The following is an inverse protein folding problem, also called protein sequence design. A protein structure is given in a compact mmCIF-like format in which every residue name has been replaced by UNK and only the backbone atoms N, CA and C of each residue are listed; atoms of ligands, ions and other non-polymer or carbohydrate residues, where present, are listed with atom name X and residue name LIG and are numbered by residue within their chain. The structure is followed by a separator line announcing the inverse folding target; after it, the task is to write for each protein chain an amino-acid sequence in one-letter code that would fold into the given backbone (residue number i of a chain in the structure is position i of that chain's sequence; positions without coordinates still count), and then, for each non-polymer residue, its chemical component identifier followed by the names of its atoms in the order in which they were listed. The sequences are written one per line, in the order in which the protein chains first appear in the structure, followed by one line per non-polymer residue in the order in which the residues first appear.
data_IF_464391826270
#
_entry.id   IF_464391826270
#
_cell.length_a   1.000
_cell.length_b   1.000
_cell.length_c   1.000
_cell.angle_alpha   90.00
_cell.angle_beta   90.00
_cell.angle_gamma   90.00
#
_symmetry.space_group_name_H-M   'P 1'
#
loop_
_entity.id
_entity.type
_entity.pdbx_description
1 polymer ?
#
# COMPACT_ATOMS: atom_id res chain seq x y z
N UNK A 1 13.84 19.18 7.37
CA UNK A 1 13.51 17.76 6.33
C UNK A 1 12.08 18.48 5.72
N UNK A 2 11.91 18.98 4.31
CA UNK A 2 10.72 19.30 3.10
C UNK A 2 10.13 18.05 3.21
N UNK A 3 8.86 18.01 3.13
CA UNK A 3 8.08 17.19 3.02
C UNK A 3 7.62 17.05 1.16
N UNK A 4 7.56 15.60 0.95
CA UNK A 4 7.31 15.14 -0.17
C UNK A 4 5.91 15.28 -0.70
N UNK A 5 5.18 15.87 0.24
CA UNK A 5 3.65 16.78 -1.03
C UNK A 5 4.06 17.61 -1.67
N UNK A 6 3.55 18.00 -2.65
CA UNK A 6 3.43 18.68 -3.98
C UNK A 6 3.79 20.19 -3.41
N UNK A 7 3.63 20.47 -2.48
CA UNK A 7 3.94 22.01 -1.63
C UNK A 7 4.87 21.85 -0.98
N UNK A 8 5.80 20.95 -0.60
CA UNK A 8 7.11 21.26 -0.27
C UNK A 8 7.34 21.72 1.18
N UNK A 9 6.25 21.69 2.00
CA UNK A 9 6.36 22.40 2.93
C UNK A 9 7.54 21.83 4.03
N UNK A 10 7.77 22.92 4.88
CA UNK A 10 8.70 22.67 6.05
C UNK A 10 8.35 21.40 6.98
N UNK A 11 9.14 20.52 7.68
CA UNK A 11 8.18 19.66 8.54
C UNK A 11 9.06 19.35 9.73
N UNK A 12 8.81 19.37 11.01
CA UNK A 12 9.16 19.03 12.34
C UNK A 12 9.43 18.34 12.74
N UNK A 13 10.28 17.47 13.51
CA UNK A 13 10.34 16.02 14.01
C UNK A 13 9.16 15.83 14.89
N UNK A 14 8.34 14.56 14.51
CA UNK A 14 7.12 14.84 15.09
C UNK A 14 7.52 12.90 15.99
N UNK A 15 7.84 12.29 15.60
CA UNK A 15 8.79 11.20 16.56
C UNK A 15 9.87 10.74 16.47
N UNK A 16 11.20 10.83 17.62
CA UNK A 16 12.34 10.63 17.00
C UNK A 16 12.63 9.37 16.99
N UNK A 17 13.98 8.54 16.00
CA UNK A 17 14.10 7.51 15.82
C UNK A 17 14.04 6.14 17.38
N UNK A 18 13.65 5.12 17.53
CA UNK A 18 13.72 4.19 18.91
C UNK A 18 15.26 4.34 19.26
N UNK A 19 16.07 3.73 18.11
CA UNK A 19 17.67 3.79 17.88
C UNK A 19 18.34 4.32 16.57
N UNK A 20 19.76 4.75 17.11
CA UNK A 20 20.75 4.83 15.74
C UNK A 20 20.52 3.42 14.81
N UNK A 21 20.45 3.59 13.73
CA UNK A 21 20.85 2.58 12.69
C UNK A 21 21.19 3.05 11.52
N UNK A 22 21.90 1.70 11.03
CA UNK A 22 22.61 1.55 9.27
C UNK A 22 21.31 1.51 8.75
N UNK A 23 21.16 2.02 7.70
CA UNK A 23 19.93 2.48 6.89
C UNK A 23 20.56 1.16 5.78
N UNK A 24 21.64 0.84 5.61
CA UNK A 24 21.98 -0.65 5.09
C UNK A 24 21.56 -1.66 5.13
N UNK A 25 21.07 -1.93 6.81
CA UNK A 25 20.79 -2.99 7.92
C UNK A 25 19.49 -2.90 7.95
N UNK A 26 18.21 -2.07 7.40
CA UNK A 26 16.83 -1.89 7.66
C UNK A 26 16.47 -3.68 6.97
N UNK A 27 15.60 -4.54 7.60
CA UNK A 27 14.83 -5.47 7.45
C UNK A 27 13.49 -4.92 7.25
N UNK A 28 13.22 -4.54 5.79
CA UNK A 28 12.07 -4.57 5.53
C UNK A 28 11.22 -5.27 5.45
N UNK A 29 11.32 -6.95 5.50
CA UNK A 29 10.31 -8.02 5.47
C UNK A 29 9.06 -7.67 6.40
N UNK A 30 7.86 -8.07 5.51
CA UNK A 30 6.76 -7.83 6.38
C UNK A 30 6.93 -8.95 7.72
N UNK A 31 7.51 -9.65 7.71
CA UNK A 31 8.24 -11.16 8.83
C UNK A 31 9.23 -10.46 9.83
N UNK A 32 9.68 -8.86 9.38
CA UNK A 32 10.46 -8.62 10.09
C UNK A 32 9.87 -7.96 11.47
N UNK A 33 10.77 -8.94 12.85
CA UNK A 33 10.15 -8.98 14.34
C UNK A 33 11.29 -7.41 14.72
N UNK A 34 11.57 -6.62 13.84
CA UNK A 34 12.22 -5.11 13.92
C UNK A 34 11.28 -4.25 14.81
N UNK A 35 11.70 -4.26 16.01
CA UNK A 35 11.49 -3.49 16.81
C UNK A 35 11.60 -1.70 16.74
N UNK A 36 12.42 -1.85 15.43
CA UNK A 36 12.81 -0.09 15.45
C UNK A 36 11.38 0.46 14.66
N UNK A 37 11.51 1.32 15.14
CA UNK A 37 10.66 2.68 14.69
C UNK A 37 11.34 4.18 14.36
N UNK A 38 11.55 4.23 12.85
CA UNK A 38 11.71 5.32 12.26
C UNK A 38 11.61 6.77 13.22
N UNK A 39 12.55 7.67 12.76
CA UNK A 39 12.09 8.86 12.81
C UNK A 39 11.40 9.47 11.85
N UNK A 40 9.67 10.06 12.89
CA UNK A 40 8.72 10.80 11.85
C UNK A 40 9.10 12.30 11.84
N UNK A 41 8.20 12.47 10.81
CA UNK A 41 8.44 14.11 10.21
C UNK A 41 6.72 14.31 10.20
N UNK A 42 6.48 15.72 10.74
CA UNK A 42 5.22 16.44 10.22
C UNK A 42 5.41 17.09 9.40
N UNK A 43 4.62 17.60 8.32
CA UNK A 43 4.54 19.05 7.66
C UNK A 43 3.65 19.92 8.57
N UNK A 44 4.44 21.05 8.47
CA UNK A 44 3.93 22.38 8.83
C UNK A 44 2.28 22.89 8.47
N UNK A 45 3.00 22.36 6.27
CA UNK A 45 1.10 22.65 5.87
C UNK A 45 0.79 21.75 5.44
N UNK A 46 0.78 20.92 5.14
CA UNK A 46 -0.37 20.13 4.93
C UNK A 46 -0.44 19.03 5.56
N UNK A 47 -0.04 18.80 7.22
CA UNK A 47 -0.11 17.92 8.29
C UNK A 47 0.42 16.65 7.83
N UNK A 48 0.68 15.83 6.41
CA UNK A 48 1.04 14.83 6.17
C UNK A 48 2.60 14.25 7.37
N UNK A 49 2.08 13.32 7.96
CA UNK A 49 3.76 12.54 8.58
C UNK A 49 4.33 11.47 7.97
N UNK A 50 4.91 11.59 7.91
CA UNK A 50 5.98 10.49 7.20
C UNK A 50 7.68 10.39 7.62
N UNK A 51 7.85 8.92 7.49
CA UNK A 51 9.31 8.68 7.87
C UNK A 51 10.62 9.23 7.07
N UNK A 52 11.48 9.23 7.95
CA UNK A 52 12.54 9.93 7.13
C UNK A 52 13.27 8.91 6.16
N UNK A 53 12.60 7.49 6.24
CA UNK A 53 12.99 6.35 5.49
C UNK A 53 12.54 6.86 4.05
N UNK A 54 11.53 7.76 4.11
CA UNK A 54 10.67 8.30 2.67
C UNK A 54 11.44 8.80 1.47
N UNK A 55 12.61 9.10 1.91
CA UNK A 55 13.85 10.13 1.11
C UNK A 55 14.97 9.23 1.05
N UNK A 56 15.49 8.04 1.75
CA UNK A 56 16.38 7.13 1.65
C UNK A 56 16.24 6.08 0.96
N UNK A 57 14.68 5.37 1.33
CA UNK A 57 14.27 4.56 0.48
C UNK A 57 14.27 4.68 -0.98
N UNK A 58 14.93 4.38 -1.75
CA UNK A 58 14.61 4.37 -3.60
C UNK A 58 13.57 3.07 -3.91
N UNK A 59 13.14 3.14 -4.83
CA UNK A 59 11.86 2.52 -5.31
C UNK A 59 12.87 0.87 -6.20
N UNK A 60 14.08 1.19 -6.03
CA UNK A 60 14.75 -0.41 -6.51
C UNK A 60 15.46 -0.72 -5.01
N UNK A 61 15.78 -0.22 -4.11
CA UNK A 61 15.97 -0.97 -2.71
C UNK A 61 14.35 -1.38 -2.17
N UNK A 62 13.30 -0.99 -2.03
CA UNK A 62 12.10 -1.68 -2.03
C UNK A 62 11.72 -2.96 -2.61
N UNK A 63 11.98 -2.72 -3.85
CA UNK A 63 11.51 -3.69 -4.84
C UNK A 63 12.66 -5.21 -4.71
N UNK A 64 13.82 -5.14 -4.41
CA UNK A 64 14.64 -6.02 -4.19
C UNK A 64 14.45 -6.10 -3.31
N UNK A 65 14.07 -6.25 -1.97
CA UNK A 65 13.85 -6.85 -1.00
C UNK A 65 12.42 -7.63 -0.69
N UNK A 66 11.60 -6.62 -1.26
CA UNK A 66 10.00 -7.67 -1.00
C UNK A 66 10.13 -8.49 -2.81
N UNK A 67 10.58 -8.10 -3.65
CA UNK A 67 10.62 -9.24 -4.56
C UNK A 67 10.86 -10.71 -4.42
N UNK A 68 11.62 -11.21 -3.78
CA UNK A 68 11.74 -12.69 -3.38
C UNK A 68 11.52 -12.74 -1.77
N UNK A 69 10.83 -12.35 -1.19
CA UNK A 69 10.17 -12.39 -0.10
C UNK A 69 9.34 -13.66 -0.38
N UNK A 70 9.60 -14.51 0.71
CA UNK A 70 8.49 -15.96 0.64
C UNK A 70 8.37 -15.51 1.93
N UNK A 71 7.04 -15.24 2.44
CA UNK A 71 5.72 -15.11 3.69
C UNK A 71 4.84 -16.31 4.05
N UNK A 72 5.85 -17.44 4.59
CA UNK A 72 4.80 -18.45 5.30
C UNK A 72 4.01 -17.88 6.00
N UNK A 73 4.45 -17.00 7.00
CA UNK A 73 3.64 -16.59 7.69
C UNK A 73 2.02 -16.03 7.24
N UNK A 74 2.05 -15.81 6.09
CA UNK A 74 0.85 -14.80 5.44
C UNK A 74 0.16 -16.16 5.27
N UNK A 75 0.61 -16.79 4.67
CA UNK A 75 0.53 -18.51 4.09
C UNK A 75 -0.10 -19.28 4.90
N UNK A 76 -0.01 -19.22 6.19
CA UNK A 76 -0.81 -20.32 7.58
C UNK A 76 -2.09 -18.96 8.06
N UNK A 77 -1.74 -17.75 7.30
CA UNK A 77 -2.80 -16.91 7.87
C UNK A 77 -4.06 -16.70 6.80
N UNK A 78 -3.79 -17.61 5.89
CA UNK A 78 -4.76 -17.57 4.54
C UNK A 78 -6.29 -17.16 5.01
N UNK A 79 -6.79 -17.94 5.98
CA UNK A 79 -8.35 -18.33 6.44
C UNK A 79 -8.58 -17.62 7.19
N UNK A 80 -7.75 -16.59 7.87
CA UNK A 80 -7.75 -14.99 8.86
C UNK A 80 -7.93 -14.18 7.56
N UNK A 81 -7.13 -14.15 6.69
CA UNK A 81 -6.98 -12.83 5.70
C UNK A 81 -8.13 -13.24 4.79
N UNK A 82 -8.58 -14.51 4.47
CA UNK A 82 -10.07 -14.56 3.47
C UNK A 82 -11.36 -14.07 4.42
N UNK A 83 -10.95 -14.43 5.76
CA UNK A 83 -12.58 -13.56 6.69
C UNK A 83 -12.59 -12.24 6.39
N UNK A 84 -10.97 -11.46 6.89
CA UNK A 84 -11.07 -10.07 6.68
C UNK A 84 -11.49 -9.30 4.95
N UNK A 85 -10.78 -9.81 4.33
CA UNK A 85 -11.12 -9.86 2.95
C UNK A 85 -12.97 -9.58 2.61
N UNK A 86 -13.34 -10.88 2.95
CA UNK A 86 -14.72 -10.61 2.52
C UNK A 86 -15.74 -9.70 3.40
N UNK A 87 -15.18 -9.28 4.74
CA UNK A 87 -16.00 -7.84 5.17
C UNK A 87 -15.27 -7.19 4.37
N UNK A 88 -14.42 -6.73 3.99
CA UNK A 88 -14.28 -5.78 2.72
C UNK A 88 -14.69 -6.27 2.04
N UNK A 89 -14.71 -7.02 0.92
CA UNK A 89 -15.71 -7.09 -0.01
C UNK A 89 -17.00 -6.69 0.13
N UNK A 90 -17.93 -6.93 1.38
CA UNK A 90 -19.28 -6.97 1.74
C UNK A 90 -19.27 -4.84 1.68
N UNK A 91 -18.42 -4.55 2.18
CA UNK A 91 -18.34 -2.92 1.81
C UNK A 91 -18.02 -2.38 0.38
N UNK A 92 -17.43 -2.71 -0.75
CA UNK A 92 -17.37 -2.43 -1.33
C UNK A 92 -18.21 -2.91 -2.88
N UNK A 93 -18.44 -4.00 -2.37
CA UNK A 93 -19.79 -5.07 -3.35
C UNK A 93 -20.61 -4.23 -4.50
N UNK A 94 -20.65 -3.25 -4.03
CA UNK A 94 -21.94 -1.91 -4.24
C UNK A 94 -21.60 -1.65 -5.99
N UNK A 95 -20.02 -1.03 -6.07
CA UNK A 95 -19.73 -0.62 -6.52
C UNK A 95 -18.60 -1.91 -7.98
N UNK A 96 -19.56 -2.92 -7.63
CA UNK A 96 -18.75 -3.92 -8.55
C UNK A 96 -20.21 -4.76 -9.15
N UNK A 97 -19.71 -5.12 -10.91
CA UNK A 97 -20.80 -5.48 -11.40
C UNK A 97 -20.30 -6.56 -12.13
N UNK A 98 -21.10 -7.42 -12.99
CA UNK A 98 -20.47 -8.56 -14.19
C UNK A 98 -19.30 -7.84 -15.31
N UNK A 99 -19.86 -6.46 -15.27
CA UNK A 99 -18.84 -5.50 -16.78
C UNK A 99 -18.26 -4.79 -16.06
N UNK A 100 -18.01 -5.24 -14.71
CA UNK A 100 -16.83 -4.00 -14.14
C UNK A 100 -15.49 -4.36 -14.56
N UNK A 101 -14.10 -3.67 -14.90
CA UNK A 101 -12.99 -3.83 -15.16
C UNK A 101 -12.18 -3.49 -13.63
N UNK A 102 -11.55 -4.50 -13.10
CA UNK A 102 -11.08 -4.32 -11.43
C UNK A 102 -9.51 -4.27 -11.69
N UNK A 103 -8.54 -3.48 -11.36
CA UNK A 103 -7.34 -3.62 -11.15
C UNK A 103 -6.94 -2.97 -9.91
N UNK A 104 -6.30 -4.40 -8.84
CA UNK A 104 -5.82 -4.34 -7.67
C UNK A 104 -4.28 -4.00 -7.89
N UNK A 105 -4.47 -3.12 -6.71
CA UNK A 105 -2.42 -2.61 -6.84
C UNK A 105 -2.07 -3.39 -4.99
N UNK A 106 -0.78 -4.12 -5.16
CA UNK A 106 -0.48 -4.91 -3.93
C UNK A 106 -0.87 -6.01 -4.38
N UNK A 107 -1.83 -6.89 -4.93
CA UNK A 107 -2.36 -7.92 -4.75
C UNK A 107 -1.97 -9.13 -3.72
N UNK A 108 -0.40 -9.32 -3.31
CA UNK A 108 -0.27 -10.29 -2.69
C UNK A 108 -0.07 -11.31 -3.19
N UNK A 109 -0.59 -11.95 -2.29
CA UNK A 109 -1.31 -13.80 -2.41
C UNK A 109 -2.06 -14.30 -2.86
N UNK A 110 -3.11 -12.88 -3.62
CA UNK A 110 -4.22 -12.79 -4.31
C UNK A 110 -5.82 -13.53 -3.67
N UNK A 111 -5.73 -13.13 -2.41
CA UNK A 111 -7.10 -13.75 -1.70
C UNK A 111 -7.81 -12.70 -1.73
N UNK A 112 -7.68 -11.09 -1.57
CA UNK A 112 -9.44 -10.37 -2.29
C UNK A 112 -9.20 -10.02 -3.55
N UNK A 113 -8.17 -10.73 -4.64
CA UNK A 113 -8.71 -11.26 -6.21
C UNK A 113 -9.53 -12.40 -6.59
N UNK A 114 -9.36 -13.12 -5.16
CA UNK A 114 -10.38 -14.40 -5.74
C UNK A 114 -11.53 -14.59 -5.41
N UNK A 115 -11.51 -13.07 -4.52
CA UNK A 115 -13.15 -12.90 -3.72
C UNK A 115 -13.54 -12.33 -4.94
N UNK A 116 -13.18 -11.44 -5.36
CA UNK A 116 -13.70 -9.88 -6.69
C UNK A 116 -13.78 -10.79 -7.83
N UNK A 117 -12.76 -11.38 -8.32
CA UNK A 117 -13.04 -12.15 -9.47
C UNK A 117 -13.98 -12.85 -10.15
N UNK A 118 -14.79 -13.30 -9.37
CA UNK A 118 -16.30 -14.02 -10.10
C UNK A 118 -17.22 -13.24 -9.77
N UNK A 119 -17.21 -11.86 -9.47
CA UNK A 119 -17.91 -10.76 -9.54
C UNK A 119 -17.95 -9.86 -10.82
N UNK A 120 -17.08 -9.84 -11.28
CA UNK A 120 -16.29 -8.53 -12.54
C UNK A 120 -16.31 -9.30 -13.42
N UNK A 121 -16.11 -8.48 -14.59
CA UNK A 121 -15.75 -9.04 -15.62
C UNK A 121 -14.41 -9.53 -16.14
N UNK A 122 -13.29 -8.56 -15.72
CA UNK A 122 -12.09 -8.19 -15.65
C UNK A 122 -11.42 -8.53 -14.43
N UNK A 123 -10.23 -9.01 -14.08
CA UNK A 123 -9.51 -8.63 -12.95
C UNK A 123 -8.43 -8.98 -13.51
N UNK A 124 -7.23 -8.12 -12.79
CA UNK A 124 -5.99 -7.97 -12.92
C UNK A 124 -5.46 -6.93 -11.89
N UNK A 125 -4.42 -8.03 -11.25
CA UNK A 125 -3.37 -7.97 -9.79
C UNK A 125 -2.03 -7.16 -10.15
N UNK A 126 -1.76 -6.18 -9.61
CA UNK A 126 -0.65 -5.93 -9.67
C UNK A 126 0.39 -6.18 -8.30
N UNK A 127 1.37 -7.05 -8.85
CA UNK A 127 2.27 -7.29 -7.49
C UNK A 127 4.13 -7.31 -7.63
N UNK A 128 4.51 -6.71 -6.47
CA UNK A 128 5.93 -6.74 -6.64
C UNK A 128 6.31 -8.07 -6.42
N UNK A 129 6.26 -9.05 -5.06
CA UNK A 129 6.81 -10.39 -5.13
C UNK A 129 6.41 -11.11 -6.23
N UNK A 130 7.19 -12.04 -6.51
CA UNK A 130 7.64 -13.02 -7.49
C UNK A 130 7.35 -14.31 -6.84
N UNK A 131 7.06 -14.35 -5.45
CA UNK A 131 6.46 -15.71 -5.08
C UNK A 131 5.15 -15.38 -4.88
N UNK A 132 4.69 -14.66 -3.97
CA UNK A 132 3.00 -13.86 -4.25
C UNK A 132 2.34 -13.66 -5.46
N UNK A 133 2.85 -13.48 -6.59
CA UNK A 133 2.03 -13.17 -8.04
C UNK A 133 2.13 -14.46 -8.17
N UNK A 134 3.12 -15.66 -8.09
CA UNK A 134 3.52 -16.90 -8.53
C UNK A 134 2.12 -17.73 -7.85
N UNK A 135 2.25 -17.57 -7.06
CA UNK A 135 0.96 -18.33 -5.70
C UNK A 135 -0.68 -18.10 -5.95
N UNK A 136 -0.80 -16.75 -6.62
CA UNK A 136 -2.10 -16.13 -6.81
C UNK A 136 -2.44 -16.58 -8.27
N UNK A 137 -1.33 -16.94 -8.84
CA UNK A 137 -1.50 -17.57 -10.46
C UNK A 137 -2.07 -18.81 -10.52
N UNK A 138 -1.27 -19.88 -9.31
CA UNK A 138 -1.52 -21.21 -9.12
C UNK A 138 -2.56 -21.55 -8.45
N UNK A 139 -2.59 -20.97 -7.42
CA UNK A 139 -3.87 -21.47 -6.20
C UNK A 139 -5.39 -20.69 -6.52
N UNK A 140 -5.31 -19.62 -7.22
CA UNK A 140 -6.30 -18.78 -7.52
C UNK A 140 -7.24 -18.66 -9.42
N UNK A 141 -5.80 -18.71 -10.05
CA UNK A 141 -5.77 -18.61 -11.35
C UNK A 141 -5.80 -16.84 -11.63
N UNK A 142 -5.64 -16.41 -10.96
CA UNK A 142 -5.61 -14.64 -11.03
C UNK A 142 -5.12 -14.37 -12.21
N UNK A 143 -5.26 -13.56 -13.24
CA UNK A 143 -4.38 -12.60 -13.90
C UNK A 143 -3.50 -11.64 -13.40
N UNK A 144 -1.88 -11.58 -12.69
CA UNK A 144 -1.24 -10.94 -12.10
C UNK A 144 -0.37 -10.39 -12.65
N UNK A 145 0.03 -9.08 -12.78
CA UNK A 145 1.40 -8.51 -13.46
C UNK A 145 2.24 -8.46 -12.43
N UNK A 146 3.20 -9.19 -12.43
CA UNK A 146 4.03 -9.03 -11.87
C UNK A 146 5.52 -7.56 -12.20
N UNK A 147 5.16 -6.32 -11.57
CA UNK A 147 6.13 -5.31 -11.50
C UNK A 147 4.97 -3.88 -10.60
N UNK A 148 5.75 -2.89 -11.38
CA UNK A 148 5.61 -1.43 -10.25
C UNK A 148 4.20 -1.30 -11.24
N UNK A 149 3.79 0.30 -10.62
CA UNK A 149 2.96 0.97 -10.80
C UNK A 149 3.21 1.64 -12.37
N UNK A 150 4.60 2.26 -12.57
CA UNK A 150 5.15 2.90 -13.16
C UNK A 150 5.36 1.79 -14.40
N UNK A 151 5.40 0.47 -14.49
CA UNK A 151 5.22 -0.60 -15.48
C UNK A 151 4.39 -0.58 -16.22
N UNK A 152 3.38 -0.55 -15.32
CA UNK A 152 1.92 -1.57 -15.61
C UNK A 152 1.38 -0.29 -16.33
N UNK A 153 1.40 1.03 -16.27
CA UNK A 153 0.70 2.67 -16.80
C UNK A 153 1.47 2.44 -18.26
N UNK A 154 2.56 1.72 -18.97
CA UNK A 154 2.28 1.40 -20.19
C UNK A 154 1.77 0.70 -21.22
N UNK A 155 0.99 0.01 -20.66
CA UNK A 155 -0.78 -0.93 -21.10
C UNK A 155 -1.21 0.47 -21.78
N UNK A 156 -2.43 0.13 -22.91
CA UNK A 156 -3.76 0.74 -22.65
C UNK A 156 -5.11 0.51 -22.02
N UNK A 157 -4.91 -0.41 -21.25
CA UNK A 157 -5.62 -1.26 -20.31
C UNK A 157 -6.11 0.22 -19.20
N UNK A 158 -7.52 0.21 -19.27
CA UNK A 158 -8.64 1.03 -18.29
C UNK A 158 -9.54 0.52 -17.62
N UNK A 159 -9.97 0.89 -16.40
CA UNK A 159 -10.23 -0.12 -15.51
C UNK A 159 -11.88 1.06 -14.65
N UNK A 160 -12.52 0.29 -14.32
CA UNK A 160 -13.47 0.68 -14.02
C UNK A 160 -13.55 1.08 -12.46
N UNK A 161 -12.63 0.36 -11.52
CA UNK A 161 -12.34 0.60 -10.33
C UNK A 161 -10.87 -0.23 -9.95
N UNK A 162 -10.01 0.48 -9.68
CA UNK A 162 -9.01 0.30 -8.61
C UNK A 162 -9.00 0.13 -7.31
N UNK A 163 -7.80 -0.94 -6.65
CA UNK A 163 -8.29 -1.24 -5.42
C UNK A 163 -6.97 -1.04 -4.82
N UNK A 164 -6.85 -0.43 -3.50
CA UNK A 164 -5.54 -0.47 -3.34
C UNK A 164 -5.94 -0.70 -1.52
N UNK A 165 -5.72 -1.68 -0.93
CA UNK A 165 -6.04 -2.51 0.51
C UNK A 165 -4.36 -2.03 1.26
N UNK A 166 -4.41 -1.41 1.87
CA UNK A 166 -2.94 -1.00 2.76
C UNK A 166 -1.60 -1.03 2.10
N UNK A 167 -1.49 -0.08 0.94
CA UNK A 167 -0.75 -0.25 -0.31
C UNK A 167 0.53 0.99 -0.40
N UNK A 168 -0.88 2.53 0.17
CA UNK A 168 -0.64 3.83 -0.24
C UNK A 168 0.52 4.28 0.38
N UNK A 169 0.40 3.66 1.75
CA UNK A 169 1.32 4.32 3.28
C UNK A 169 2.60 3.58 2.41
N UNK A 170 2.87 2.23 1.73
CA UNK A 170 4.21 1.81 1.13
C UNK A 170 4.73 2.46 -0.11
N UNK A 171 4.23 3.16 -0.63
CA UNK A 171 4.51 3.85 -2.01
C UNK A 171 5.77 5.15 -1.75
N UNK A 172 6.80 4.88 -2.39
CA UNK A 172 7.71 5.75 -2.48
C UNK A 172 7.22 7.28 -2.90
N UNK A 173 6.47 7.08 -3.67
CA UNK A 173 5.73 8.87 -4.16
C UNK A 173 4.16 8.34 -4.35
N UNK A 174 3.19 8.28 -3.42
CA UNK A 174 1.64 7.81 -3.56
C UNK A 174 1.46 9.20 -3.91
N UNK A 175 1.53 10.35 -4.44
CA UNK A 175 0.89 11.41 -5.41
C UNK A 175 1.07 11.42 -6.07
N UNK A 176 2.85 11.01 -7.07
CA UNK A 176 2.66 10.74 -8.14
C UNK A 176 1.98 9.54 -8.88
N UNK A 177 1.61 7.97 -7.90
CA UNK A 177 1.28 7.14 -8.35
C UNK A 177 -0.20 7.19 -8.25
N UNK A 178 -0.62 8.31 -7.54
CA UNK A 178 -2.19 8.37 -7.59
C UNK A 178 -2.25 9.50 -9.16
N UNK A 179 -1.62 10.16 -9.15
CA UNK A 179 -2.11 10.64 -10.50
C UNK A 179 -1.75 9.89 -11.61
N UNK A 180 -0.90 8.56 -11.40
CA UNK A 180 -0.89 7.57 -12.98
C UNK A 180 -1.86 6.58 -12.90
N UNK A 181 -2.42 6.42 -11.37
CA UNK A 181 -3.75 5.45 -11.75
C UNK A 181 -4.96 6.13 -11.86
N UNK A 182 -4.63 7.36 -11.68
CA UNK A 182 -6.32 8.21 -12.19
C UNK A 182 -6.12 8.26 -13.87
N UNK A 183 -5.14 7.77 -14.48
CA UNK A 183 -5.49 7.64 -16.09
C UNK A 183 -5.34 6.36 -16.79
N UNK A 184 -5.51 5.44 -15.58
CA UNK A 184 -6.43 4.56 -16.03
C UNK A 184 -7.29 4.31 -15.33
N UNK A 185 -8.14 5.16 -14.83
CA UNK A 185 -9.83 5.53 -14.89
C UNK A 185 -10.03 5.47 -15.91
N UNK A 186 -11.38 4.56 -16.26
CA UNK A 186 -12.53 5.11 -17.33
C UNK A 186 -12.90 6.44 -16.83
N UNK A 187 -13.72 7.23 -17.68
CA UNK A 187 -15.12 8.66 -17.35
C UNK A 187 -15.49 7.17 -16.00
N UNK A 188 -16.11 8.34 -15.21
CA UNK A 188 -16.71 7.80 -14.03
C UNK A 188 -15.72 6.33 -13.29
N UNK A 189 -14.94 5.80 -13.62
CA UNK A 189 -14.15 5.00 -12.84
C UNK A 189 -13.49 5.34 -10.89
N UNK A 190 -13.98 4.60 -10.34
CA UNK A 190 -13.59 4.64 -9.01
C UNK A 190 -11.88 4.53 -8.48
N UNK A 191 -11.18 4.97 -7.82
CA UNK A 191 -10.14 4.46 -6.66
C UNK A 191 -11.02 4.20 -5.45
N UNK A 192 -10.26 3.07 -5.06
CA UNK A 192 -10.91 2.48 -3.83
C UNK A 192 -9.99 2.35 -2.98
N UNK A 193 -9.47 2.50 -1.78
CA UNK A 193 -8.03 2.19 -1.21
C UNK A 193 -8.41 2.52 0.39
N UNK A 194 -7.54 1.40 1.27
CA UNK A 194 -7.75 2.00 2.75
C UNK A 194 -6.13 2.20 3.20
N UNK A 195 -6.17 2.66 4.28
CA UNK A 195 -5.27 2.99 5.22
C UNK A 195 -5.51 3.47 6.68
N UNK A 196 -4.20 3.66 7.47
CA UNK A 196 -3.89 3.61 8.54
C UNK A 196 -4.55 5.02 8.66
N UNK A 197 -5.80 5.33 9.72
CA UNK A 197 -5.79 6.94 10.22
C UNK A 197 -5.06 7.39 11.35
N UNK A 198 -4.46 7.87 11.63
CA UNK A 198 -3.25 8.35 12.13
C UNK A 198 -3.85 9.52 13.33
N UNK A 199 -5.06 10.24 12.88
CA UNK A 199 -5.72 10.76 13.71
C UNK A 199 -6.62 10.08 14.57
N UNK A 200 -6.90 8.44 14.55
CA UNK A 200 -7.73 7.71 15.18
C UNK A 200 -7.65 7.43 16.73
N UNK A 201 -8.30 7.02 17.43
CA UNK A 201 -8.02 6.89 18.71
C UNK A 201 -6.91 6.36 18.91
N UNK A 202 -6.97 5.02 18.43
CA UNK A 202 -5.42 4.08 18.96
C UNK A 202 -4.24 4.67 18.69
N UNK A 203 -3.89 5.57 17.43
CA UNK A 203 -2.18 5.94 17.48
C UNK A 203 -2.53 7.48 17.95
N UNK A 204 -3.59 8.20 18.84
CA UNK A 204 -3.59 9.31 19.74
C UNK A 204 -3.15 8.64 21.03
N UNK A 205 -3.91 7.47 21.36
CA UNK A 205 -3.42 7.08 22.81
C UNK A 205 -1.87 6.25 23.26
N UNK A 206 -1.55 5.53 22.04
CA UNK A 206 -0.51 5.02 22.28
C UNK A 206 0.86 5.68 21.73
N UNK A 207 0.54 6.79 20.68
CA UNK A 207 1.40 7.72 20.60
C UNK A 207 2.59 7.22 19.67
N UNK A 208 3.91 6.93 19.61
CA UNK A 208 5.12 6.23 19.11
C UNK A 208 4.95 4.55 19.54
N UNK A 209 4.42 4.07 20.48
CA UNK A 209 4.12 2.85 20.97
C UNK A 209 3.44 2.10 20.08
N UNK A 210 2.44 2.65 18.69
CA UNK A 210 1.34 2.83 18.19
C UNK A 210 2.34 1.26 16.88
N UNK A 211 1.82 0.44 17.35
CA UNK A 211 2.11 -0.90 16.54
C UNK A 211 2.48 -0.72 14.97
N UNK A 212 1.58 0.31 14.06
CA UNK A 212 1.88 0.43 12.65
C UNK A 212 2.51 1.11 12.17
N UNK A 213 3.79 1.74 12.96
CA UNK A 213 4.41 3.12 13.08
C UNK A 213 6.04 1.90 12.90
N UNK A 214 6.20 1.67 11.65
CA UNK A 214 7.05 0.75 11.30
C UNK A 214 7.88 1.31 9.82
N UNK A 215 9.43 -0.01 9.81
CA UNK A 215 10.24 0.73 8.68
C UNK A 215 9.72 0.46 7.24
N UNK A 216 8.78 -0.31 6.92
CA UNK A 216 8.24 0.27 5.27
C UNK A 216 7.19 0.66 5.63
N UNK A 217 6.79 1.50 6.44
CA UNK A 217 5.34 2.54 6.10
C UNK A 217 6.40 3.69 5.89
N UNK A 218 5.98 4.27 5.23
CA UNK A 218 6.63 5.44 4.75
C UNK A 218 6.04 6.81 4.78
N UNK A 219 4.44 6.47 4.75
CA UNK A 219 3.75 7.53 4.92
C UNK A 219 2.87 7.50 5.72
N UNK A 220 1.73 8.36 6.62
CA UNK A 220 1.41 8.17 8.08
C UNK A 220 -0.01 9.02 7.32
N UNK A 221 -1.02 8.73 7.16
CA UNK A 221 -2.22 9.30 6.70
C UNK A 221 -3.21 9.57 7.55
N UNK A 222 -4.05 10.70 7.72
CA UNK A 222 -5.41 11.26 8.41
C UNK A 222 -6.18 11.29 7.11
N UNK A 223 -7.36 11.55 7.43
CA UNK A 223 -9.01 12.03 6.85
C UNK A 223 -8.42 13.14 6.62
N UNK A 224 -7.89 14.24 7.01
CA UNK A 224 -7.93 15.47 6.49
C UNK A 224 -6.42 15.99 5.65
N UNK A 225 -5.88 14.96 5.57
CA UNK A 225 -4.37 14.19 4.65
C UNK A 225 -5.10 14.10 3.35
N UNK A 226 -5.81 12.92 3.66
CA UNK A 226 -6.33 12.17 2.36
C UNK A 226 -6.96 13.04 1.55
N UNK A 227 -7.76 13.74 2.09
CA UNK A 227 -8.61 15.18 1.12
C UNK A 227 -8.10 15.81 0.41
N UNK A 228 -6.43 15.93 0.95
CA UNK A 228 -6.33 16.79 0.04
C UNK A 228 -4.66 16.20 -0.82
N UNK A 229 -4.89 14.86 -0.93
CA UNK A 229 -4.23 14.15 -1.99
C UNK A 229 -4.64 14.62 -3.04
#
# INVERSE_FOLDING_TARGET
MFCPCPDNGESVVFYPSSHRYDYDKIDLSYTSKSYFKPKLFKCKKCKLIFSELAKNINENTYIKELKYVEDDIYIKQIDFKTKYFNLFFKKIKSHLNSNSDVLEIGSYYGVLGNIIKPHVRKYIGLELSIHASQYAKKNYELDIYNGTIQDYIKNNDLFDIIIMNDVIEHLDNPFESLNLLEKKLKPDGILIFTTYDMNSIYPRLMGRSYPWIMPYHLYYFSNFTLKNL
#
